data_IF_476219145229
#
_entry.id   IF_476219145229
#
_cell.length_a   1.000
_cell.length_b   1.000
_cell.length_c   1.000
_cell.angle_alpha   90.00
_cell.angle_beta   90.00
_cell.angle_gamma   90.00
#
_symmetry.space_group_name_H-M   'P 1'
#
loop_
_entity.id
_entity.type
_entity.pdbx_description
1 polymer ?
#
# COMPACT_ATOMS: atom_id res chain seq x y z
N UNK A 1 25.25 -0.14 -16.20
CA UNK A 1 24.26 -0.04 -17.04
C UNK A 1 23.62 1.13 -16.66
N UNK A 2 23.37 2.14 -17.45
CA UNK A 2 22.66 3.44 -17.16
C UNK A 2 21.40 3.73 -16.43
N UNK A 3 21.42 4.09 -15.31
CA UNK A 3 20.22 4.22 -14.69
C UNK A 3 19.15 5.72 -15.27
N UNK A 4 19.23 5.71 -16.94
CA UNK A 4 18.93 7.47 -17.53
C UNK A 4 17.50 7.14 -17.90
N UNK A 5 16.61 5.50 -17.92
CA UNK A 5 15.70 5.59 -18.72
C UNK A 5 14.66 4.55 -18.55
N UNK A 6 14.32 4.85 -16.92
CA UNK A 6 13.05 4.14 -16.12
C UNK A 6 11.85 4.64 -16.28
N UNK A 7 11.95 6.36 -17.10
CA UNK A 7 10.85 6.79 -17.26
C UNK A 7 9.90 6.80 -18.32
N UNK A 8 10.80 5.80 -19.23
CA UNK A 8 10.33 5.13 -20.39
C UNK A 8 9.11 4.00 -20.26
N UNK A 9 8.94 3.47 -18.78
CA UNK A 9 8.30 1.88 -18.66
C UNK A 9 6.97 2.33 -18.75
N UNK A 10 6.48 3.48 -18.00
CA UNK A 10 4.63 4.05 -18.10
C UNK A 10 4.15 4.11 -19.40
N UNK A 11 5.19 4.67 -20.34
CA UNK A 11 4.61 4.79 -21.91
C UNK A 11 4.25 4.00 -22.60
N UNK A 12 5.37 2.60 -22.60
CA UNK A 12 5.05 1.57 -23.43
C UNK A 12 3.37 0.90 -22.60
N UNK A 13 3.55 1.13 -21.26
CA UNK A 13 2.64 0.35 -20.67
C UNK A 13 0.70 0.82 -21.14
N UNK A 14 0.85 2.08 -21.70
CA UNK A 14 -0.48 2.88 -22.42
C UNK A 14 -0.32 2.79 -23.70
N UNK A 15 0.49 2.42 -24.60
CA UNK A 15 0.37 1.53 -25.76
C UNK A 15 -0.50 0.23 -25.82
N UNK A 16 -0.22 -0.52 -25.03
CA UNK A 16 -0.74 -2.01 -24.69
C UNK A 16 -2.29 -2.26 -24.79
N UNK A 17 -3.16 -1.14 -24.76
CA UNK A 17 -5.09 -1.90 -24.97
C UNK A 17 -5.37 -1.18 -26.03
N UNK A 18 -4.78 -2.03 -27.25
CA UNK A 18 -5.41 -2.38 -28.48
C UNK A 18 -6.99 -3.01 -28.34
N UNK A 19 -7.77 -2.71 -29.31
CA UNK A 19 -8.85 -2.58 -29.51
C UNK A 19 -9.73 -3.92 -29.39
N UNK A 20 -10.09 -4.66 -28.29
CA UNK A 20 -10.93 -6.04 -28.97
C UNK A 20 -12.26 -5.35 -28.96
N UNK A 21 -12.35 -5.59 -30.51
CA UNK A 21 -13.96 -5.52 -31.35
C UNK A 21 -14.85 -6.94 -30.90
N UNK A 22 -15.72 -6.82 -30.10
CA UNK A 22 -16.94 -7.76 -29.43
C UNK A 22 -17.37 -7.86 -30.87
N UNK A 23 -17.33 -8.95 -31.53
CA UNK A 23 -18.46 -8.47 -32.26
C UNK A 23 -19.42 -9.85 -31.75
N UNK A 24 -20.83 -9.58 -31.72
CA UNK A 24 -22.18 -10.47 -31.16
C UNK A 24 -21.89 -11.96 -32.18
N UNK A 25 -21.90 -13.07 -31.45
CA UNK A 25 -22.49 -14.20 -32.14
C UNK A 25 -23.38 -14.86 -31.68
N UNK A 26 -24.25 -15.10 -32.96
CA UNK A 26 -25.69 -15.23 -32.82
C UNK A 26 -26.28 -16.70 -31.53
N UNK A 27 -27.35 -16.65 -31.29
CA UNK A 27 -28.28 -17.04 -30.83
C UNK A 27 -28.67 -18.42 -31.50
N UNK A 28 -28.70 -19.82 -31.54
CA UNK A 28 -29.68 -20.83 -32.41
C UNK A 28 -29.49 -22.04 -31.82
N UNK A 29 -30.41 -22.51 -31.29
CA UNK A 29 -30.55 -23.73 -30.64
C UNK A 29 -31.57 -24.21 -29.95
N UNK A 30 -32.58 -23.47 -29.52
CA UNK A 30 -33.73 -23.79 -28.36
C UNK A 30 -33.73 -24.73 -27.57
N UNK A 31 -32.33 -25.18 -27.42
CA UNK A 31 -32.53 -26.15 -26.05
C UNK A 31 -31.89 -25.58 -24.37
N UNK A 32 -32.44 -25.26 -24.03
CA UNK A 32 -32.11 -24.46 -22.53
C UNK A 32 -30.90 -24.61 -21.76
N UNK A 33 -30.35 -25.97 -22.02
CA UNK A 33 -29.31 -26.33 -21.38
C UNK A 33 -28.14 -27.35 -22.31
N UNK A 34 -26.83 -27.55 -21.62
CA UNK A 34 -25.56 -27.71 -22.13
C UNK A 34 -25.09 -28.82 -21.10
N UNK A 35 -25.01 -30.13 -20.92
CA UNK A 35 -24.84 -31.05 -19.80
C UNK A 35 -23.21 -31.55 -19.93
N UNK A 36 -22.25 -30.86 -20.19
CA UNK A 36 -20.89 -31.48 -20.32
C UNK A 36 -20.06 -31.74 -19.19
N UNK A 37 -20.90 -31.50 -17.89
CA UNK A 37 -20.56 -31.95 -16.46
C UNK A 37 -21.16 -33.78 -16.16
N UNK A 38 -21.63 -33.92 -17.39
CA UNK A 38 -23.06 -35.26 -16.61
C UNK A 38 -23.98 -34.79 -15.41
N UNK A 39 -24.45 -34.03 -14.76
CA UNK A 39 -25.00 -33.45 -13.90
C UNK A 39 -26.61 -33.35 -14.22
N UNK A 40 -27.63 -33.72 -15.20
CA UNK A 40 -28.55 -33.53 -15.31
C UNK A 40 -29.38 -34.89 -15.73
N UNK A 41 -30.21 -34.84 -14.92
CA UNK A 41 -31.19 -36.00 -15.41
C UNK A 41 -32.50 -35.54 -15.77
N UNK A 42 -34.01 -36.38 -15.82
CA UNK A 42 -34.88 -36.12 -16.37
C UNK A 42 -35.33 -35.15 -15.45
N UNK A 43 -35.01 -34.91 -13.89
CA UNK A 43 -36.07 -33.96 -13.31
C UNK A 43 -35.28 -32.12 -13.51
N UNK A 44 -34.04 -32.28 -13.57
CA UNK A 44 -33.62 -30.62 -13.32
C UNK A 44 -34.22 -30.38 -15.15
N UNK A 45 -34.35 -31.08 -16.03
CA UNK A 45 -34.40 -30.61 -17.35
C UNK A 45 -36.04 -30.15 -17.68
N UNK A 46 -36.75 -31.03 -16.72
CA UNK A 46 -38.79 -31.06 -16.94
C UNK A 46 -38.55 -29.36 -16.01
N UNK A 47 -37.89 -29.60 -14.94
CA UNK A 47 -38.01 -28.09 -14.67
C UNK A 47 -37.62 -26.60 -15.26
N UNK A 48 -36.28 -26.55 -16.00
CA UNK A 48 -36.07 -25.87 -16.88
C UNK A 48 -37.28 -25.27 -17.85
N UNK A 49 -37.56 -26.95 -18.64
CA UNK A 49 -38.72 -26.96 -19.46
C UNK A 49 -39.99 -25.98 -18.74
N UNK A 50 -40.59 -26.45 -17.87
CA UNK A 50 -41.59 -25.93 -17.48
C UNK A 50 -41.63 -24.33 -17.10
N UNK A 51 -40.00 -24.06 -16.69
CA UNK A 51 -39.95 -22.27 -16.23
C UNK A 51 -40.15 -21.64 -17.30
N UNK A 52 -39.40 -22.06 -18.66
CA UNK A 52 -39.43 -21.41 -19.72
C UNK A 52 -40.94 -20.92 -20.57
N UNK A 53 -41.33 -22.68 -20.31
CA UNK A 53 -42.52 -22.55 -21.66
C UNK A 53 -44.14 -22.14 -20.48
N UNK A 54 -44.14 -22.38 -19.76
CA UNK A 54 -45.34 -22.01 -18.63
C UNK A 54 -44.88 -20.62 -17.71
N UNK A 55 -44.08 -21.17 -16.89
CA UNK A 55 -43.70 -20.07 -15.60
C UNK A 55 -43.62 -18.50 -16.59
N UNK A 56 -42.44 -18.51 -17.04
CA UNK A 56 -42.04 -17.16 -17.21
C UNK A 56 -42.56 -16.84 -18.85
N UNK A 57 -43.37 -17.78 -19.42
CA UNK A 57 -44.18 -17.74 -20.97
C UNK A 57 -45.18 -16.68 -19.88
N UNK A 58 -46.10 -16.48 -19.08
CA UNK A 58 -46.79 -15.65 -18.40
C UNK A 58 -46.41 -14.38 -17.89
N UNK A 59 -44.66 -14.40 -17.79
CA UNK A 59 -44.42 -13.04 -17.26
C UNK A 59 -44.38 -12.10 -18.14
N UNK A 60 -44.51 -10.74 -17.85
CA UNK A 60 -44.11 -9.54 -18.65
C UNK A 60 -42.65 -9.52 -18.79
N UNK A 61 -42.11 -9.60 -20.20
CA UNK A 61 -41.17 -9.65 -21.07
C UNK A 61 -40.63 -10.87 -21.08
N UNK A 62 -41.19 -12.13 -20.94
CA UNK A 62 -40.84 -13.50 -20.84
C UNK A 62 -39.12 -13.67 -21.04
N UNK A 63 -39.27 -13.51 -19.43
CA UNK A 63 -37.89 -13.90 -19.19
C UNK A 63 -36.83 -15.45 -19.16
N UNK A 64 -36.20 -15.60 -19.70
CA UNK A 64 -35.68 -17.12 -19.89
C UNK A 64 -34.26 -17.26 -19.31
N UNK A 65 -34.00 -18.75 -18.96
CA UNK A 65 -33.59 -19.61 -18.00
C UNK A 65 -32.73 -20.75 -18.74
N UNK A 66 -31.25 -21.03 -18.68
CA UNK A 66 -30.54 -21.80 -19.22
C UNK A 66 -29.78 -21.99 -18.29
N UNK A 67 -29.20 -23.61 -18.55
CA UNK A 67 -28.45 -24.15 -17.89
C UNK A 67 -27.01 -24.83 -18.38
N UNK A 68 -25.93 -24.55 -17.47
CA UNK A 68 -24.57 -24.67 -18.60
C UNK A 68 -23.91 -25.91 -17.34
N UNK A 69 -23.74 -27.13 -17.57
CA UNK A 69 -22.84 -27.68 -16.42
C UNK A 69 -21.35 -27.72 -17.17
N UNK A 70 -20.24 -28.32 -16.99
CA UNK A 70 -19.18 -28.20 -17.17
C UNK A 70 -18.25 -29.41 -16.23
N UNK A 71 -17.27 -29.98 -16.44
CA UNK A 71 -16.68 -31.08 -16.13
C UNK A 71 -15.63 -30.24 -14.93
N UNK A 72 -14.56 -29.21 -15.28
CA UNK A 72 -13.67 -28.44 -14.85
C UNK A 72 -14.24 -26.67 -15.80
N UNK A 73 -13.35 -25.95 -15.13
CA UNK A 73 -13.07 -24.75 -15.36
C UNK A 73 -11.55 -24.55 -16.11
N UNK A 74 -10.37 -25.35 -16.23
CA UNK A 74 -9.50 -25.59 -16.29
C UNK A 74 -8.90 -24.30 -15.81
N UNK A 75 -8.81 -23.54 -14.66
CA UNK A 75 -8.27 -22.62 -14.25
C UNK A 75 -8.90 -21.10 -14.18
N UNK A 76 -9.67 -21.28 -14.86
CA UNK A 76 -10.28 -20.22 -15.61
C UNK A 76 -11.61 -20.12 -14.40
N UNK A 77 -12.18 -18.69 -13.57
CA UNK A 77 -12.90 -18.05 -13.01
C UNK A 77 -14.08 -18.77 -13.37
N UNK A 78 -15.55 -19.24 -12.44
CA UNK A 78 -16.67 -19.51 -13.28
C UNK A 78 -17.09 -18.44 -13.55
N UNK A 79 -17.09 -17.10 -12.62
CA UNK A 79 -17.72 -15.66 -13.22
C UNK A 79 -17.55 -15.37 -14.55
N UNK A 80 -16.29 -15.51 -14.93
CA UNK A 80 -15.60 -15.04 -16.18
C UNK A 80 -16.03 -15.73 -17.66
N UNK A 81 -16.28 -17.50 -17.28
CA UNK A 81 -17.20 -18.25 -17.94
C UNK A 81 -18.17 -18.19 -17.90
N UNK A 82 -19.20 -17.79 -17.07
CA UNK A 82 -20.52 -17.57 -17.11
C UNK A 82 -21.01 -16.44 -17.74
N UNK A 83 -20.07 -15.22 -17.51
CA UNK A 83 -20.20 -14.29 -18.23
C UNK A 83 -20.41 -14.15 -19.94
N UNK A 84 -19.11 -15.30 -20.29
CA UNK A 84 -18.84 -15.11 -21.59
C UNK A 84 -19.89 -15.88 -22.19
N UNK A 85 -20.22 -17.00 -21.47
CA UNK A 85 -21.39 -18.16 -22.43
C UNK A 85 -22.64 -17.53 -21.98
N UNK A 86 -22.95 -16.38 -21.19
CA UNK A 86 -24.49 -15.55 -21.26
C UNK A 86 -24.47 -14.96 -22.61
N UNK A 87 -23.11 -13.79 -22.58
CA UNK A 87 -23.35 -13.21 -23.91
C UNK A 87 -23.19 -13.51 -25.26
N UNK A 88 -22.64 -14.91 -25.96
CA UNK A 88 -22.92 -16.28 -26.87
C UNK A 88 -23.92 -16.82 -26.69
N UNK A 89 -24.88 -16.76 -25.86
CA UNK A 89 -26.15 -17.33 -25.84
C UNK A 89 -27.43 -16.74 -26.27
N UNK A 90 -26.93 -15.21 -25.59
CA UNK A 90 -27.89 -14.19 -25.97
C UNK A 90 -29.04 -14.20 -24.94
N UNK A 91 -28.92 -14.92 -23.43
CA UNK A 91 -30.53 -15.38 -23.18
C UNK A 91 -31.30 -14.32 -22.62
N UNK A 92 -32.54 -14.58 -22.87
CA UNK A 92 -33.31 -13.15 -22.76
C UNK A 92 -34.19 -12.87 -23.63
N UNK A 93 -34.92 -11.83 -23.37
CA UNK A 93 -35.93 -10.91 -24.31
C UNK A 93 -34.96 -9.70 -25.21
N UNK A 94 -34.68 -9.51 -26.25
CA UNK A 94 -33.95 -8.45 -26.90
C UNK A 94 -34.54 -7.27 -26.55
N UNK A 95 -33.80 -6.22 -25.61
CA UNK A 95 -34.17 -5.06 -24.92
C UNK A 95 -35.18 -5.08 -23.34
N UNK A 96 -35.30 -6.17 -23.20
CA UNK A 96 -35.81 -6.62 -21.85
C UNK A 96 -34.36 -7.05 -20.74
N UNK A 97 -33.53 -7.90 -21.38
CA UNK A 97 -32.19 -8.53 -20.66
C UNK A 97 -32.29 -9.31 -19.68
N UNK A 98 -33.86 -9.54 -20.18
CA UNK A 98 -34.31 -10.77 -18.35
C UNK A 98 -33.89 -11.89 -18.76
N UNK A 99 -32.59 -12.27 -19.09
CA UNK A 99 -31.93 -13.28 -18.98
C UNK A 99 -31.27 -14.50 -17.97
N UNK A 100 -31.05 -15.70 -17.57
CA UNK A 100 -30.52 -16.28 -16.34
C UNK A 100 -29.88 -17.46 -17.09
N UNK A 101 -28.52 -17.64 -16.45
CA UNK A 101 -27.67 -18.60 -16.97
C UNK A 101 -26.83 -19.04 -15.61
N UNK A 102 -27.62 -20.56 -15.01
CA UNK A 102 -27.07 -21.23 -14.18
C UNK A 102 -25.83 -22.03 -15.03
N UNK A 103 -24.60 -22.29 -14.51
CA UNK A 103 -23.45 -22.49 -14.11
C UNK A 103 -23.14 -23.97 -13.82
N UNK A 104 -22.71 -24.73 -13.92
CA UNK A 104 -21.92 -25.97 -12.05
C UNK A 104 -21.02 -26.47 -13.17
N UNK A 105 -19.92 -25.97 -12.65
CA UNK A 105 -18.31 -26.70 -12.48
C UNK A 105 -18.32 -28.06 -11.56
N UNK A 106 -18.27 -29.29 -11.87
CA UNK A 106 -18.37 -30.64 -11.27
C UNK A 106 -16.52 -30.76 -10.59
N UNK A 107 -16.09 -30.61 -10.96
CA UNK A 107 -14.60 -30.70 -10.40
C UNK A 107 -13.88 -29.68 -9.40
N UNK A 108 -14.52 -28.66 -9.68
CA UNK A 108 -13.83 -27.19 -9.41
C UNK A 108 -15.55 -27.19 -7.91
N UNK A 109 -16.59 -27.60 -7.91
CA UNK A 109 -17.41 -27.91 -7.17
C UNK A 109 -18.21 -25.87 -6.69
N UNK A 110 -18.03 -25.72 -7.54
CA UNK A 110 -18.29 -24.10 -8.17
C UNK A 110 -19.54 -23.99 -8.57
N UNK A 111 -20.66 -23.05 -8.17
CA UNK A 111 -21.67 -22.60 -9.43
C UNK A 111 -21.65 -21.30 -9.29
N UNK A 112 -22.35 -20.84 -10.48
CA UNK A 112 -22.42 -19.27 -10.41
C UNK A 112 -23.89 -18.89 -11.40
N UNK A 113 -24.80 -17.95 -10.79
CA UNK A 113 -25.98 -17.80 -11.43
C UNK A 113 -25.70 -15.82 -11.88
N UNK A 114 -25.74 -16.20 -13.21
CA UNK A 114 -25.23 -15.03 -14.05
C UNK A 114 -27.00 -14.21 -14.24
N UNK A 115 -27.25 -13.36 -14.31
CA UNK A 115 -28.57 -12.40 -13.71
C UNK A 115 -28.43 -11.37 -15.22
N UNK A 116 -29.34 -11.31 -16.15
CA UNK A 116 -29.37 -9.98 -16.76
C UNK A 116 -29.74 -8.85 -16.34
N UNK A 117 -29.75 -7.62 -17.30
CA UNK A 117 -30.01 -6.14 -16.49
C UNK A 117 -31.68 -5.84 -16.03
N UNK A 118 -32.44 -6.94 -16.78
CA UNK A 118 -34.03 -6.47 -16.58
C UNK A 118 -34.43 -7.25 -15.44
N UNK A 119 -33.51 -8.29 -14.63
CA UNK A 119 -33.98 -9.48 -13.59
C UNK A 119 -32.67 -8.92 -12.18
N UNK A 120 -32.35 -7.89 -12.15
CA UNK A 120 -31.43 -7.69 -11.17
C UNK A 120 -31.95 -7.44 -9.85
N UNK A 121 -32.82 -6.34 -10.15
CA UNK A 121 -34.01 -6.32 -8.98
C UNK A 121 -34.91 -6.83 -8.51
N UNK A 122 -35.08 -8.17 -9.26
CA UNK A 122 -35.59 -9.65 -9.14
C UNK A 122 -34.80 -10.55 -8.47
N UNK A 123 -33.90 -10.57 -8.96
CA UNK A 123 -32.69 -11.71 -8.41
C UNK A 123 -31.06 -10.84 -7.91
N UNK A 124 -31.09 -10.35 -7.12
CA UNK A 124 -30.10 -9.37 -6.59
C UNK A 124 -29.29 -10.73 -5.88
N UNK A 125 -27.96 -10.06 -5.73
CA UNK A 125 -26.70 -11.20 -4.70
C UNK A 125 -27.58 -10.90 -3.50
N UNK A 126 -28.33 -10.40 -3.51
CA UNK A 126 -28.53 -10.39 -1.56
C UNK A 126 -29.53 -11.78 -1.54
N UNK A 127 -30.22 -12.13 -2.91
CA UNK A 127 -31.00 -13.54 -2.77
C UNK A 127 -30.73 -14.63 -2.94
N UNK A 128 -29.60 -14.54 -2.61
CA UNK A 128 -28.36 -15.95 -2.93
C UNK A 128 -29.05 -17.10 -1.99
N UNK A 129 -29.48 -16.71 -0.56
CA UNK A 129 -29.44 -17.40 0.38
C UNK A 129 -30.94 -17.97 -0.13
N UNK A 130 -32.01 -17.42 -0.46
CA UNK A 130 -33.29 -17.81 -1.09
C UNK A 130 -33.40 -18.91 -2.08
N UNK A 131 -32.30 -18.85 -2.87
CA UNK A 131 -32.26 -19.25 -3.98
C UNK A 131 -31.02 -20.94 -3.73
N UNK A 132 -30.39 -20.17 -3.49
CA UNK A 132 -29.22 -21.39 -2.63
C UNK A 132 -29.34 -22.19 -1.12
N UNK A 133 -30.28 -22.78 -0.99
CA UNK A 133 -31.00 -22.86 0.71
C UNK A 133 -29.96 -24.20 0.64
N UNK A 134 -29.73 -24.22 2.20
CA UNK A 134 -29.03 -25.65 2.96
C UNK A 134 -29.33 -26.82 2.01
N UNK A 135 -30.12 -26.91 1.67
CA UNK A 135 -31.17 -28.28 0.65
C UNK A 135 -30.60 -28.42 -0.22
N UNK A 136 -30.12 -27.47 -1.23
CA UNK A 136 -29.25 -27.68 -2.71
C UNK A 136 -28.09 -27.63 -2.08
N UNK A 137 -27.36 -26.84 -1.33
CA UNK A 137 -26.18 -27.44 -0.83
C UNK A 137 -25.80 -28.62 -0.68
N UNK A 138 -26.41 -29.43 0.57
CA UNK A 138 -26.72 -30.71 0.97
C UNK A 138 -26.46 -31.29 -0.68
N UNK A 139 -27.64 -31.78 -1.35
CA UNK A 139 -27.65 -32.42 -2.54
C UNK A 139 -26.23 -32.18 -3.36
N UNK A 140 -25.71 -30.58 -3.64
CA UNK A 140 -24.61 -30.94 -4.59
C UNK A 140 -23.70 -31.23 -3.73
N UNK A 141 -23.53 -31.75 -2.18
CA UNK A 141 -22.45 -32.43 -0.85
C UNK A 141 -22.67 -33.78 -1.98
N UNK A 142 -23.53 -34.23 -1.87
CA UNK A 142 -24.01 -35.20 -1.62
C UNK A 142 -24.09 -36.06 -3.40
N UNK A 143 -23.22 -35.39 -4.17
CA UNK A 143 -23.03 -35.68 -5.79
C UNK A 143 -24.30 -35.59 -6.65
N UNK A 144 -26.05 -35.16 -5.66
CA UNK A 144 -26.90 -35.35 -6.03
C UNK A 144 -27.74 -34.76 -6.87
N UNK A 145 -26.87 -34.42 -8.40
CA UNK A 145 -26.96 -33.23 -9.44
C UNK A 145 -28.26 -33.11 -9.41
N UNK A 146 -28.52 -34.04 -10.18
CA UNK A 146 -30.05 -34.04 -10.86
C UNK A 146 -30.87 -33.04 -10.14
N UNK A 147 -31.07 -33.12 -9.01
CA UNK A 147 -31.77 -32.92 -8.11
C UNK A 147 -32.01 -31.86 -7.37
N UNK A 148 -30.36 -31.56 -7.02
CA UNK A 148 -29.62 -29.87 -6.51
C UNK A 148 -30.16 -28.76 -7.82
N UNK A 149 -29.87 -29.75 -9.13
CA UNK A 149 -30.22 -28.16 -10.03
C UNK A 149 -31.86 -27.98 -10.43
N UNK A 150 -32.57 -28.82 -10.15
CA UNK A 150 -33.97 -29.06 -10.42
C UNK A 150 -34.88 -28.49 -9.23
N UNK A 151 -34.28 -28.19 -7.73
CA UNK A 151 -34.49 -27.75 -6.54
C UNK A 151 -34.02 -26.27 -6.90
N UNK A 152 -32.95 -26.08 -7.38
CA UNK A 152 -32.33 -24.82 -7.58
C UNK A 152 -33.15 -23.32 -8.70
N UNK A 153 -33.63 -24.32 -9.70
CA UNK A 153 -34.47 -23.37 -10.88
C UNK A 153 -35.51 -23.22 -10.06
N UNK A 154 -36.35 -24.72 -9.36
CA UNK A 154 -37.21 -24.09 -8.91
C UNK A 154 -37.47 -22.71 -8.03
N UNK A 155 -36.54 -23.00 -6.96
CA UNK A 155 -36.43 -21.72 -6.06
C UNK A 155 -36.21 -20.44 -6.99
N UNK A 156 -35.08 -20.03 -7.88
CA UNK A 156 -35.30 -19.12 -8.98
C UNK A 156 -36.69 -19.03 -9.53
N UNK A 157 -37.44 -19.81 -10.00
CA UNK A 157 -39.03 -19.67 -10.38
C UNK A 157 -39.89 -19.08 -9.43
N UNK A 158 -39.80 -19.49 -8.03
CA UNK A 158 -40.71 -18.88 -7.26
C UNK A 158 -39.86 -17.43 -7.00
N UNK A 159 -39.00 -17.41 -7.00
CA UNK A 159 -38.28 -15.86 -6.79
C UNK A 159 -38.96 -14.87 -7.63
N UNK A 160 -39.02 -15.17 -9.15
CA UNK A 160 -39.00 -14.48 -10.06
C UNK A 160 -40.57 -13.78 -10.20
N UNK A 161 -41.90 -15.33 -10.13
CA UNK A 161 -42.94 -15.14 -10.22
C UNK A 161 -43.48 -14.11 -8.75
N UNK A 162 -42.90 -14.37 -7.67
CA UNK A 162 -43.12 -13.78 -6.62
C UNK A 162 -42.62 -11.81 -6.71
N UNK A 163 -41.61 -11.79 -7.64
CA UNK A 163 -41.33 -10.20 -7.54
C UNK A 163 -41.25 -9.69 -9.29
N UNK A 164 -42.49 -10.36 -9.89
CA UNK A 164 -42.28 -9.93 -11.19
C UNK A 164 -42.78 -8.88 -11.68
N UNK A 165 -42.91 -7.71 -11.03
CA UNK A 165 -43.75 -6.71 -10.84
C UNK A 165 -42.29 -5.54 -10.70
N UNK A 166 -41.00 -5.99 -10.21
CA UNK A 166 -39.56 -5.41 -10.23
C UNK A 166 -38.75 -5.36 -11.47
N UNK A 167 -39.49 -6.28 -12.49
CA UNK A 167 -38.74 -6.75 -13.54
C UNK A 167 -38.79 -5.01 -14.25
N UNK A 168 -37.22 -4.96 -14.69
CA UNK A 168 -37.43 -3.36 -15.62
C UNK A 168 -37.53 -3.71 -17.00
N UNK A 169 -38.25 -2.43 -17.52
CA UNK A 169 -38.42 -2.50 -18.69
C UNK A 169 -37.55 -1.93 -19.46
N UNK A 170 -37.57 -2.07 -20.73
CA UNK A 170 -36.80 -1.35 -22.20
C UNK A 170 -36.03 0.08 -21.45
N UNK A 171 -36.80 0.90 -21.61
CA UNK A 171 -36.92 1.98 -20.84
C UNK A 171 -36.23 2.24 -19.73
N UNK A 172 -36.42 1.32 -18.67
CA UNK A 172 -35.13 1.65 -17.17
C UNK A 172 -34.27 0.83 -17.51
N UNK A 173 -34.07 -0.49 -18.21
CA UNK A 173 -32.78 -0.52 -18.78
C UNK A 173 -31.99 0.37 -19.58
N UNK A 174 -32.49 1.12 -20.67
CA UNK A 174 -31.32 1.59 -21.43
C UNK A 174 -30.73 3.07 -20.65
N UNK A 175 -31.43 3.24 -19.85
CA UNK A 175 -31.16 4.62 -18.75
C UNK A 175 -30.05 4.04 -17.84
N UNK A 176 -30.51 2.98 -17.30
CA UNK A 176 -29.17 2.01 -16.53
C UNK A 176 -27.92 1.97 -17.06
N UNK A 177 -27.98 1.79 -18.43
CA UNK A 177 -26.88 1.17 -19.54
C UNK A 177 -26.31 2.57 -19.65
N UNK A 178 -26.71 3.70 -20.01
CA UNK A 178 -26.75 5.04 -20.28
C UNK A 178 -25.97 5.62 -19.23
N UNK A 179 -26.32 5.92 -17.98
CA UNK A 179 -25.81 6.03 -16.80
C UNK A 179 -24.50 5.27 -16.45
N UNK A 180 -24.58 3.42 -16.27
CA UNK A 180 -23.66 3.06 -16.05
C UNK A 180 -22.47 3.62 -17.23
N UNK A 181 -22.75 3.01 -18.25
CA UNK A 181 -21.41 4.07 -19.29
C UNK A 181 -20.83 5.51 -19.20
N UNK A 182 -21.97 6.43 -18.58
CA UNK A 182 -21.36 7.44 -18.56
C UNK A 182 -20.68 7.40 -17.03
N UNK A 183 -20.37 6.73 -15.81
CA UNK A 183 -19.65 6.47 -14.86
C UNK A 183 -18.75 6.04 -15.14
N UNK A 184 -18.24 4.80 -16.19
CA UNK A 184 -17.41 4.31 -16.56
C UNK A 184 -16.56 5.12 -17.28
N UNK A 185 -17.30 6.63 -18.16
CA UNK A 185 -16.01 7.02 -18.85
C UNK A 185 -15.72 8.31 -18.08
N UNK A 186 -16.60 8.59 -16.87
CA UNK A 186 -15.91 9.69 -15.92
C UNK A 186 -14.68 8.83 -15.15
N UNK A 187 -14.75 7.76 -14.74
CA UNK A 187 -13.65 7.11 -13.83
C UNK A 187 -12.31 6.79 -14.96
N UNK A 188 -12.51 6.19 -16.02
CA UNK A 188 -11.39 6.59 -17.19
C UNK A 188 -10.91 7.98 -17.36
N UNK A 189 -11.33 9.14 -17.44
CA UNK A 189 -11.16 10.36 -17.66
C UNK A 189 -10.48 10.71 -15.76
N UNK A 190 -10.60 10.25 -15.34
CA UNK A 190 -9.82 10.63 -13.68
C UNK A 190 -9.02 10.14 -13.61
N UNK A 191 -8.66 8.65 -13.95
CA UNK A 191 -7.62 7.67 -14.21
C UNK A 191 -6.65 8.50 -14.89
N UNK A 192 -7.55 8.93 -15.72
CA UNK A 192 -6.18 9.57 -17.05
C UNK A 192 -5.37 11.02 -16.73
N UNK A 193 -6.48 11.68 -16.17
CA UNK A 193 -6.16 13.08 -15.62
C UNK A 193 -4.87 12.94 -14.03
N UNK A 194 -5.10 12.16 -13.50
CA UNK A 194 -4.23 11.46 -12.44
C UNK A 194 -3.05 10.81 -12.87
N UNK A 195 -3.20 9.87 -13.61
CA UNK A 195 -1.90 9.86 -14.10
C UNK A 195 -1.27 10.63 -15.15
N UNK A 196 -1.93 11.46 -15.80
CA UNK A 196 -1.07 12.75 -16.56
C UNK A 196 -0.49 13.74 -15.45
N UNK A 197 -1.42 14.10 -14.28
CA UNK A 197 -0.45 15.02 -13.28
C UNK A 197 0.81 14.54 -12.48
N UNK A 198 0.58 12.88 -12.28
CA UNK A 198 1.35 12.00 -11.70
C UNK A 198 2.72 12.35 -12.84
N UNK A 199 2.44 12.25 -13.99
CA UNK A 199 4.02 12.15 -14.93
C UNK A 199 4.58 13.53 -14.92
N UNK A 200 3.63 14.67 -14.90
CA UNK A 200 3.52 15.63 -14.77
C UNK A 200 4.27 16.28 -13.65
N UNK A 201 3.87 15.48 -12.30
CA UNK A 201 4.78 15.98 -10.99
C UNK A 201 6.09 15.05 -11.36
N UNK A 202 6.58 14.59 -11.82
CA UNK A 202 7.58 13.48 -11.77
C UNK A 202 9.12 14.61 -13.06
N UNK A 203 8.06 14.96 -13.92
CA UNK A 203 8.79 15.78 -15.33
C UNK A 203 9.63 17.17 -14.14
N UNK A 204 8.25 18.05 -13.33
CA UNK A 204 8.61 18.87 -12.72
C UNK A 204 10.08 18.56 -12.12
N UNK A 205 9.73 17.53 -11.13
CA UNK A 205 10.68 16.91 -10.30
C UNK A 205 12.30 16.84 -10.95
N UNK A 206 12.44 16.30 -12.04
CA UNK A 206 13.55 16.19 -12.38
C UNK A 206 14.19 17.50 -13.55
N UNK A 207 13.31 17.74 -13.84
CA UNK A 207 13.87 19.61 -14.49
C UNK A 207 14.13 19.92 -13.52
N UNK A 208 13.58 20.69 -12.19
CA UNK A 208 14.02 21.48 -11.24
C UNK A 208 15.44 20.67 -10.19
N UNK A 209 15.77 19.47 -10.27
CA UNK A 209 16.66 18.88 -9.76
C UNK A 209 17.85 19.21 -10.98
N UNK A 210 17.57 18.60 -12.28
CA UNK A 210 18.79 18.75 -13.24
C UNK A 210 18.80 20.89 -12.92
N UNK A 211 18.25 21.31 -12.98
CA UNK A 211 18.61 22.72 -12.88
C UNK A 211 19.88 22.85 -11.60
N UNK A 212 19.29 22.57 -10.18
CA UNK A 212 19.94 22.42 -9.57
C UNK A 212 21.58 21.91 -9.85
N UNK A 213 21.34 20.59 -9.69
CA UNK A 213 22.88 20.00 -10.80
C UNK A 213 23.63 20.61 -11.64
N UNK A 214 23.22 21.69 -12.20
CA UNK A 214 23.66 22.91 -13.28
C UNK A 214 24.61 23.52 -12.17
N UNK A 215 23.33 24.54 -11.11
CA UNK A 215 23.79 25.21 -10.22
C UNK A 215 24.98 24.71 -9.34
N UNK A 216 25.22 23.95 -8.42
CA UNK A 216 26.34 23.59 -7.36
C UNK A 216 27.85 23.23 -8.12
N UNK A 217 28.07 22.78 -9.17
CA UNK A 217 29.76 22.47 -9.26
C UNK A 217 30.60 23.28 -9.87
N UNK A 218 29.95 24.81 -9.61
CA UNK A 218 30.70 25.93 -9.77
C UNK A 218 31.55 26.29 -8.76
N UNK A 219 32.72 25.66 -8.51
CA UNK A 219 33.54 25.48 -7.48
C UNK A 219 33.90 26.92 -6.79
N UNK A 220 34.09 27.93 -7.55
CA UNK A 220 34.17 29.41 -7.81
C UNK A 220 33.16 30.13 -6.73
N UNK A 221 32.15 29.95 -7.39
CA UNK A 221 30.66 29.82 -7.13
C UNK A 221 30.61 29.91 -5.52
N UNK A 222 30.90 28.38 -5.48
CA UNK A 222 30.89 27.85 -3.92
C UNK A 222 31.64 28.39 -2.90
N UNK A 223 32.47 28.78 -3.34
CA UNK A 223 33.47 29.04 -2.19
C UNK A 223 33.13 30.59 -1.60
N UNK A 224 32.40 31.29 -2.19
CA UNK A 224 31.74 32.52 -1.86
C UNK A 224 31.03 32.21 -0.58
N UNK A 225 30.61 31.18 -0.61
CA UNK A 225 29.41 30.28 0.76
C UNK A 225 30.64 29.60 2.16
N UNK A 226 30.23 30.40 2.85
CA UNK A 226 31.06 30.37 4.33
C UNK A 226 31.40 29.02 4.53
N UNK A 227 30.27 28.07 4.95
CA UNK A 227 30.11 26.91 5.55
C UNK A 227 30.75 25.91 4.43
N UNK A 228 30.70 26.56 3.20
CA UNK A 228 31.28 25.37 2.21
C UNK A 228 32.60 25.25 2.57
N UNK A 229 33.24 26.72 2.16
CA UNK A 229 34.77 26.62 2.31
C UNK A 229 35.06 26.26 3.51
N UNK A 230 34.42 26.26 4.94
CA UNK A 230 35.07 25.54 5.83
C UNK A 230 35.01 24.34 5.74
N UNK A 231 33.99 23.15 5.66
CA UNK A 231 33.76 22.19 5.78
C UNK A 231 34.98 21.26 4.53
N UNK A 232 35.06 22.26 3.26
CA UNK A 232 35.98 20.87 2.74
C UNK A 232 37.30 21.54 3.06
N UNK A 233 37.78 22.93 4.03
CA UNK A 233 39.00 22.78 4.37
C UNK A 233 39.49 21.96 5.55
N UNK A 234 37.97 21.83 6.11
CA UNK A 234 37.99 20.33 7.21
C UNK A 234 38.50 19.06 6.27
N UNK A 235 38.83 19.01 5.51
CA UNK A 235 38.84 17.55 4.66
C UNK A 235 37.60 16.63 4.50
N UNK A 236 36.31 17.53 4.45
CA UNK A 236 35.23 16.50 4.48
C UNK A 236 34.26 16.87 2.70
N UNK A 237 34.72 15.82 2.32
CA UNK A 237 34.13 15.54 1.40
C UNK A 237 32.86 15.60 0.68
N UNK A 238 32.20 16.39 0.26
CA UNK A 238 31.03 17.01 -0.11
C UNK A 238 30.35 16.31 -1.31
N UNK A 239 29.15 15.50 -1.51
CA UNK A 239 28.38 14.87 -2.35
C UNK A 239 27.41 15.75 -2.77
N UNK A 240 28.08 16.62 -3.80
CA UNK A 240 27.03 17.80 -4.20
C UNK A 240 25.49 17.45 -5.28
N UNK A 241 25.74 16.62 -5.89
CA UNK A 241 24.90 15.77 -6.69
C UNK A 241 23.64 15.17 -5.81
N UNK A 242 24.02 15.46 -4.79
CA UNK A 242 23.12 14.50 -3.65
C UNK A 242 21.73 15.63 -3.33
N UNK A 243 21.94 17.19 -3.63
CA UNK A 243 21.01 18.13 -2.82
C UNK A 243 20.26 18.26 -4.06
N UNK A 244 18.39 18.36 -3.14
CA UNK A 244 17.20 18.88 -3.57
C UNK A 244 16.51 19.24 -3.28
N UNK A 245 15.61 20.46 -4.39
CA UNK A 245 15.01 21.21 -3.88
C UNK A 245 13.51 21.00 -3.75
N UNK A 246 13.05 22.21 -2.86
CA UNK A 246 11.44 21.53 -2.44
C UNK A 246 10.59 21.93 -3.92
N UNK A 247 9.32 21.11 -4.11
CA UNK A 247 8.80 21.73 -5.55
C UNK A 247 8.17 23.24 -5.25
N UNK A 248 7.98 23.64 -6.81
CA UNK A 248 7.60 24.93 -7.01
C UNK A 248 7.99 26.36 -6.67
N UNK A 249 9.49 26.00 -6.73
CA UNK A 249 10.02 27.04 -7.04
C UNK A 249 11.31 27.24 -8.44
N UNK A 250 10.06 27.11 -9.24
CA UNK A 250 10.70 27.53 -10.69
C UNK A 250 11.89 28.42 -10.91
N UNK A 251 11.38 29.64 -10.87
CA UNK A 251 12.09 30.75 -11.36
C UNK A 251 13.71 31.43 -10.41
N UNK A 252 13.91 30.61 -9.52
CA UNK A 252 15.12 31.37 -9.30
C UNK A 252 16.28 31.20 -9.88
N UNK A 253 16.91 31.95 -9.10
CA UNK A 253 19.01 32.11 -10.14
C UNK A 253 19.46 31.41 -9.07
N UNK A 254 20.73 31.13 -10.45
CA UNK A 254 21.78 29.65 -9.61
C UNK A 254 22.10 30.38 -8.05
N UNK A 255 22.59 31.03 -7.88
CA UNK A 255 22.72 31.62 -6.36
C UNK A 255 22.06 31.41 -5.93
N UNK A 256 20.70 31.45 -5.91
CA UNK A 256 19.51 31.06 -4.74
C UNK A 256 19.34 29.74 -4.54
N UNK A 257 19.48 28.77 -6.11
CA UNK A 257 19.65 27.49 -5.83
C UNK A 257 20.65 27.30 -5.59
N UNK A 258 22.13 27.63 -5.21
CA UNK A 258 23.38 27.36 -4.52
C UNK A 258 23.45 27.84 -3.23
N UNK A 259 22.69 28.19 -2.49
CA UNK A 259 21.85 28.51 -1.10
C UNK A 259 21.78 27.22 -0.36
N UNK A 260 20.40 27.40 -1.54
CA UNK A 260 19.18 26.29 -1.04
C UNK A 260 19.80 24.95 -1.11
N UNK A 261 20.56 24.54 -1.77
CA UNK A 261 21.39 22.89 -2.26
C UNK A 261 22.10 23.01 -1.16
N UNK A 262 23.34 24.01 -0.64
CA UNK A 262 24.22 23.87 0.42
C UNK A 262 23.61 24.12 1.59
N UNK A 263 22.01 24.52 2.00
CA UNK A 263 21.46 24.84 3.16
C UNK A 263 21.12 23.07 3.11
N UNK A 264 20.26 22.83 2.48
CA UNK A 264 19.69 21.31 2.56
C UNK A 264 21.19 20.14 2.44
N UNK A 265 22.09 20.47 1.94
CA UNK A 265 23.23 19.27 2.65
C UNK A 265 23.96 19.75 4.17
N UNK A 266 23.66 21.15 4.65
CA UNK A 266 23.85 21.22 5.73
C UNK A 266 22.39 20.79 6.70
N UNK A 267 21.74 20.73 6.33
CA UNK A 267 20.55 19.68 7.20
C UNK A 267 21.00 18.59 6.98
N UNK A 268 20.80 17.98 6.48
CA UNK A 268 21.37 16.43 6.05
C UNK A 268 22.69 15.77 6.85
N UNK A 269 24.00 16.88 6.25
CA UNK A 269 24.82 16.46 6.51
C UNK A 269 25.35 16.43 7.94
N UNK A 270 24.62 17.79 8.48
CA UNK A 270 25.71 18.03 10.02
C UNK A 270 25.94 17.65 10.81
N UNK A 271 25.00 16.90 11.45
CA UNK A 271 25.19 15.66 12.19
C UNK A 271 26.43 14.58 11.99
N UNK A 272 26.74 14.33 10.79
CA UNK A 272 27.98 13.51 10.52
C UNK A 272 28.99 14.29 9.84
N UNK A 273 28.94 15.58 9.62
CA UNK A 273 30.06 16.72 9.80
C UNK A 273 31.01 16.65 11.13
N UNK A 274 29.81 17.10 12.34
CA UNK A 274 30.16 17.35 13.87
C UNK A 274 30.96 16.50 13.99
N UNK A 275 30.54 14.98 14.13
CA UNK A 275 31.06 13.51 13.96
C UNK A 275 32.68 13.56 14.01
N UNK A 276 32.77 14.21 12.39
CA UNK A 276 34.30 14.19 11.64
C UNK A 276 35.26 15.17 12.01
N UNK A 277 35.10 16.25 12.55
CA UNK A 277 35.67 17.85 12.40
C UNK A 277 36.32 17.69 13.85
N UNK A 278 35.66 16.98 14.95
CA UNK A 278 36.17 16.83 16.20
C UNK A 278 36.77 17.74 17.31
N UNK A 279 36.26 19.09 16.09
CA UNK A 279 38.12 20.04 17.20
C UNK A 279 37.28 21.19 16.71
N UNK A 280 35.75 21.61 16.40
CA UNK A 280 35.36 23.06 16.17
C UNK A 280 33.68 22.87 16.01
N UNK A 281 33.73 23.00 17.18
CA UNK A 281 31.96 22.28 17.90
C UNK A 281 31.89 23.43 19.04
N UNK A 282 31.26 24.31 19.73
CA UNK A 282 31.14 24.99 20.67
C UNK A 282 30.70 23.41 21.85
N UNK A 283 29.83 22.50 21.55
CA UNK A 283 29.55 21.51 22.31
C UNK A 283 30.13 20.23 21.83
N UNK A 284 30.44 19.53 22.39
CA UNK A 284 30.75 18.15 22.04
C UNK A 284 30.04 17.28 20.74
N UNK A 285 30.58 16.68 19.74
CA UNK A 285 29.65 16.45 19.03
C UNK A 285 27.65 15.54 19.22
N UNK A 286 28.19 14.61 20.58
CA UNK A 286 27.16 13.86 21.02
C UNK A 286 25.94 14.86 21.81
N UNK A 287 25.82 15.97 21.41
CA UNK A 287 24.58 16.98 22.14
C UNK A 287 23.92 17.13 20.72
N UNK A 288 24.40 16.85 19.47
CA UNK A 288 23.65 17.12 18.23
C UNK A 288 23.01 15.78 18.14
N UNK A 289 22.40 14.85 18.36
CA UNK A 289 21.74 14.47 18.11
C UNK A 289 19.93 14.47 18.00
N UNK A 290 19.31 13.88 17.19
CA UNK A 290 18.11 14.33 16.47
C UNK A 290 17.57 15.81 16.25
N UNK A 291 18.78 16.88 16.12
CA UNK A 291 18.76 17.96 15.67
C UNK A 291 18.11 18.34 14.28
N UNK A 292 17.51 17.34 13.64
CA UNK A 292 17.15 17.86 12.18
C UNK A 292 15.74 18.66 12.52
N UNK A 293 15.02 18.57 13.48
CA UNK A 293 13.81 19.59 13.23
C UNK A 293 14.04 21.27 13.66
N UNK A 294 15.39 21.33 14.42
CA UNK A 294 15.58 22.32 14.95
C UNK A 294 16.34 23.22 13.34
N UNK A 295 17.33 22.23 13.06
CA UNK A 295 18.02 22.92 11.13
C UNK A 295 16.69 22.93 10.69
N UNK A 296 16.14 22.18 10.41
CA UNK A 296 14.45 22.69 9.54
C UNK A 296 14.26 23.81 9.86
N UNK A 297 13.98 24.52 11.14
CA UNK A 297 13.60 25.94 10.72
C UNK A 297 14.20 26.72 10.80
N UNK A 298 15.88 26.60 10.85
CA UNK A 298 16.48 28.01 10.23
C UNK A 298 16.15 28.44 8.97
N UNK A 299 16.40 28.98 8.66
CA UNK A 299 16.53 30.19 7.11
C UNK A 299 17.42 29.85 6.36
N UNK A 300 17.30 29.18 5.01
CA UNK A 300 18.32 29.08 4.05
C UNK A 300 19.71 29.78 4.05
N UNK A 301 19.26 31.06 4.27
CA UNK A 301 20.86 31.89 4.03
C UNK A 301 21.38 31.81 5.42
N UNK A 302 20.54 31.84 6.41
CA UNK A 302 20.98 31.98 7.64
C UNK A 302 22.06 30.49 8.33
N UNK A 303 22.08 29.71 7.40
CA UNK A 303 22.37 28.66 7.74
C UNK A 303 23.71 28.36 6.75
N UNK A 304 23.53 29.22 5.34
CA UNK A 304 24.70 29.12 4.69
C UNK A 304 26.19 30.10 4.38
N UNK A 305 24.90 31.54 5.87
CA UNK A 305 25.84 32.66 5.85
C UNK A 305 27.08 32.20 7.40
N UNK A 306 26.59 31.14 8.12
CA UNK A 306 27.30 30.52 8.90
C UNK A 306 28.87 30.51 8.71
N UNK A 307 29.75 30.85 8.98
CA UNK A 307 31.16 30.70 8.38
C UNK A 307 32.03 29.69 8.71
N UNK A 308 31.51 28.64 9.89
CA UNK A 308 32.02 27.24 9.80
C UNK A 308 30.52 26.74 10.65
N UNK A 309 31.14 25.08 11.30
CA UNK A 309 30.35 24.19 11.59
C UNK A 309 30.01 24.56 12.69
N UNK A 310 31.14 25.31 13.26
CA UNK A 310 30.72 25.74 14.78
C UNK A 310 29.58 26.79 15.05
N UNK A 311 29.49 27.79 14.13
CA UNK A 311 28.86 29.06 14.04
C UNK A 311 27.31 28.52 13.57
N UNK A 312 26.68 27.21 13.15
CA UNK A 312 25.72 26.69 13.10
C UNK A 312 25.09 26.50 14.29
N UNK A 313 26.25 25.33 14.85
CA UNK A 313 25.87 24.77 16.47
C UNK A 313 25.47 25.67 17.38
N UNK A 314 25.82 27.23 16.95
CA UNK A 314 25.73 28.21 17.72
C UNK A 314 24.42 28.69 17.77
N UNK A 315 24.24 28.49 16.37
CA UNK A 315 22.06 28.65 15.92
C UNK A 315 21.70 27.52 16.54
N UNK A 316 22.28 26.29 17.13
CA UNK A 316 21.41 25.45 17.42
C UNK A 316 21.08 25.57 18.90
N UNK A 317 21.89 26.55 19.92
CA UNK A 317 22.02 26.29 20.91
C UNK A 317 20.78 26.49 21.84
N UNK A 318 20.00 27.13 21.46
CA UNK A 318 18.44 26.95 22.34
C UNK A 318 17.75 25.99 22.22
N UNK A 319 17.95 25.10 20.97
CA UNK A 319 17.30 23.71 20.93
C UNK A 319 17.83 23.02 21.78
N UNK A 320 19.18 23.15 22.40
CA UNK A 320 20.36 22.48 22.63
C UNK A 320 20.06 22.66 24.71
N UNK A 321 19.88 23.58 24.99
CA UNK A 321 20.11 24.50 26.43
C UNK A 321 19.70 23.06 27.34
N UNK A 322 18.73 22.66 27.48
CA UNK A 322 17.98 21.48 27.86
C UNK A 322 19.01 20.34 28.54
N UNK A 323 19.51 20.16 27.11
CA UNK A 323 20.44 19.02 27.61
C UNK A 323 21.70 19.51 28.11
N UNK A 324 22.42 20.66 27.76
CA UNK A 324 23.50 21.17 28.04
C UNK A 324 23.15 21.30 29.91
N UNK A 325 21.96 21.96 30.57
CA UNK A 325 21.90 21.88 31.61
C UNK A 325 22.03 20.09 32.35
N UNK A 326 21.50 19.41 31.38
CA UNK A 326 21.16 18.02 32.13
C UNK A 326 22.51 17.42 32.07
N UNK A 327 22.78 17.33 31.17
CA UNK A 327 24.22 17.12 30.43
C UNK A 327 25.59 17.40 31.61
N UNK A 328 25.61 17.98 31.88
CA UNK A 328 26.93 19.02 32.74
C UNK A 328 27.82 18.38 33.44
N UNK A 329 26.95 18.22 34.35
CA UNK A 329 27.13 17.24 35.51
C UNK A 329 27.95 15.97 34.74
N UNK A 330 27.91 15.19 33.66
CA UNK A 330 28.02 13.74 33.21
C UNK A 330 29.04 14.15 32.23
N UNK A 331 29.37 15.25 31.99
CA UNK A 331 29.98 14.94 30.54
C UNK A 331 31.45 14.70 30.74
N UNK A 332 32.36 15.20 31.65
CA UNK A 332 33.69 14.72 32.42
C UNK A 332 33.56 12.94 32.30
N UNK A 333 32.82 12.49 33.11
CA UNK A 333 32.60 10.33 33.45
C UNK A 333 32.55 10.31 32.26
N UNK A 334 31.39 10.93 31.39
CA UNK A 334 31.06 10.44 29.99
C UNK A 334 32.29 10.04 28.75
N UNK A 335 33.00 11.47 29.08
CA UNK A 335 34.36 11.73 27.67
C UNK A 335 35.17 10.80 28.40
N UNK A 336 35.52 10.84 29.53
CA UNK A 336 36.56 9.57 30.18
C UNK A 336 35.97 7.94 29.96
N UNK A 337 35.17 7.88 29.89
CA UNK A 337 34.10 6.58 29.62
C UNK A 337 35.34 6.00 28.06
N UNK A 338 34.73 7.31 26.99
CA UNK A 338 34.53 7.41 26.05
C UNK A 338 36.20 6.60 25.07
N UNK A 339 37.23 7.61 25.93
CA UNK A 339 38.37 7.67 25.54
C UNK A 339 39.05 5.88 25.91
N UNK A 340 38.06 5.06 26.70
CA UNK A 340 38.99 3.78 27.21
C UNK A 340 38.62 2.70 25.74
N UNK A 341 37.47 3.89 25.01
CA UNK A 341 36.33 2.47 24.22
C UNK A 341 37.76 2.20 23.36
N UNK A 342 38.22 1.44 22.86
CA UNK A 342 39.43 1.00 21.51
C UNK A 342 38.96 1.40 20.44
N UNK A 343 37.11 1.06 20.13
CA UNK A 343 37.03 2.08 19.05
C UNK A 343 35.26 1.77 18.82
N UNK A 344 34.65 3.29 19.33
CA UNK A 344 33.53 3.58 19.20
C UNK A 344 33.51 4.25 18.33
N UNK A 345 31.86 4.04 17.47
CA UNK A 345 31.86 4.54 15.97
C UNK A 345 31.19 6.13 16.55
N UNK A 346 31.30 6.42 16.30
CA UNK A 346 30.90 8.33 16.16
C UNK A 346 29.16 8.01 16.38
N UNK A 347 28.62 7.55 16.17
CA UNK A 347 26.78 7.27 16.04
C UNK A 347 26.54 6.66 17.39
N UNK A 348 27.53 5.83 18.03
CA UNK A 348 26.88 4.97 19.24
C UNK A 348 27.23 5.81 20.22
N UNK A 349 28.13 6.34 20.24
CA UNK A 349 28.53 7.81 21.21
C UNK A 349 27.97 8.76 21.42
N UNK A 350 26.99 8.98 20.09
CA UNK A 350 26.11 10.22 20.42
C UNK A 350 24.63 9.43 20.63
N UNK A 351 24.37 8.13 20.14
CA UNK A 351 22.95 7.56 20.50
C UNK A 351 22.95 6.93 22.18
N UNK A 352 24.48 6.35 22.66
CA UNK A 352 24.59 6.52 23.95
C UNK A 352 24.34 7.66 25.35
N UNK A 353 24.68 8.48 24.53
CA UNK A 353 24.55 9.41 25.70
C UNK A 353 23.15 10.23 26.00
N UNK A 354 22.32 9.92 24.21
CA UNK A 354 21.19 10.62 24.23
C UNK A 354 20.29 9.48 24.89
N UNK A 355 20.32 8.71 24.80
CA UNK A 355 19.41 7.20 25.48
C UNK A 355 19.65 7.70 27.43
N UNK A 356 21.08 7.86 27.56
CA UNK A 356 21.98 8.17 28.73
C UNK A 356 20.39 9.84 29.62
N UNK A 357 20.41 10.72 28.81
CA UNK A 357 20.24 11.83 28.85
C UNK A 357 18.58 12.12 28.92
N UNK A 358 18.12 11.19 28.23
CA UNK A 358 16.67 10.83 28.19
C UNK A 358 15.66 10.39 29.89
N UNK A 359 16.55 9.83 30.04
CA UNK A 359 16.25 9.34 31.69
C UNK A 359 16.98 9.43 32.88
N UNK A 360 17.80 10.58 32.97
CA UNK A 360 18.49 11.63 34.18
C UNK A 360 18.06 12.74 34.50
N UNK A 361 18.06 12.73 35.86
CA UNK A 361 17.55 14.27 36.36
C UNK A 361 18.68 15.05 36.81
N UNK A 362 18.63 16.58 36.54
CA UNK A 362 19.96 16.99 37.05
C UNK A 362 20.11 17.06 38.75
N UNK A 363 18.94 16.34 39.34
CA UNK A 363 19.58 16.03 40.93
C UNK A 363 19.67 14.56 41.11
N UNK A 364 19.95 13.49 39.97
CA UNK A 364 20.88 12.33 40.15
C UNK A 364 22.07 12.49 40.45
N UNK A 365 22.36 11.67 41.19
CA UNK A 365 23.72 11.77 41.94
C UNK A 365 24.55 9.92 41.45
N UNK A 366 25.84 10.00 40.99
CA UNK A 366 25.93 9.16 40.44
C UNK A 366 27.53 8.87 40.54
N UNK A 367 28.13 7.55 41.25
CA UNK A 367 30.11 7.40 41.30
C UNK A 367 30.29 7.26 39.64
N UNK A 368 31.50 7.81 39.38
CA UNK A 368 31.73 7.26 37.65
C UNK A 368 32.12 6.10 37.31
N UNK A 369 32.27 5.05 38.54
CA UNK A 369 32.10 3.50 38.47
C UNK A 369 30.51 3.29 38.08
N UNK A 370 29.59 3.53 38.54
CA UNK A 370 28.19 3.27 38.07
C UNK A 370 28.05 4.15 36.95
N UNK A 371 28.71 5.17 36.47
CA UNK A 371 28.20 6.38 35.24
C UNK A 371 29.12 5.24 33.65
N UNK A 372 30.33 4.84 34.37
CA UNK A 372 31.06 3.62 33.06
C UNK A 372 30.74 2.30 33.03
N UNK A 373 29.69 1.74 33.58
CA UNK A 373 29.26 0.61 33.65
C UNK A 373 27.71 1.02 33.10
N UNK A 374 27.07 1.83 33.37
CA UNK A 374 25.74 2.56 33.03
C UNK A 374 26.18 2.60 31.11
N UNK A 375 26.86 3.69 30.80
CA UNK A 375 27.40 3.28 30.04
C UNK A 375 27.79 2.32 28.80
N UNK A 376 27.91 1.49 29.39
CA UNK A 376 28.99 0.40 29.04
C UNK A 376 27.70 -0.26 28.25
N UNK A 377 26.87 -0.96 29.44
CA UNK A 377 25.20 -1.49 29.34
C UNK A 377 24.69 -0.73 28.22
N UNK A 378 24.79 0.45 27.96
CA UNK A 378 23.38 1.01 27.01
C UNK A 378 24.20 0.80 25.82
N UNK A 379 25.95 0.94 25.60
CA UNK A 379 26.37 0.51 24.60
C UNK A 379 26.79 -0.41 23.58
N UNK A 380 26.32 -1.99 24.67
CA UNK A 380 26.20 -3.03 24.69
C UNK A 380 24.97 -3.44 23.66
N UNK A 381 24.15 -3.04 25.03
CA UNK A 381 22.44 -3.08 23.99
C UNK A 381 22.51 -2.69 22.43
N UNK A 382 23.10 -1.55 22.28
CA UNK A 382 23.03 -0.28 20.84
C UNK A 382 24.07 -1.47 19.82
N UNK A 383 24.89 -1.98 20.58
CA UNK A 383 26.10 -3.44 19.44
C UNK A 383 25.23 -5.01 19.24
N UNK A 384 24.19 -4.78 20.47
CA UNK A 384 23.61 -6.26 20.53
C UNK A 384 22.14 -6.28 20.69
N UNK A 385 21.50 -5.77 19.82
CA UNK A 385 19.82 -5.26 20.02
C UNK A 385 19.46 -6.80 20.64
N UNK A 386 19.65 -7.63 19.82
CA UNK A 386 18.92 -9.25 20.13
C UNK A 386 19.39 -10.18 21.21
N UNK A 387 20.52 -9.34 22.20
CA UNK A 387 21.30 -9.84 23.22
C UNK A 387 20.75 -9.60 24.25
N UNK A 388 20.22 -10.06 25.33
CA UNK A 388 20.04 -9.38 26.55
C UNK A 388 21.28 -9.55 27.71
N UNK A 389 21.40 -8.49 28.42
CA UNK A 389 22.87 -8.53 28.90
C UNK A 389 22.04 -8.78 30.84
N UNK A 390 22.85 -9.73 31.37
CA UNK A 390 22.65 -9.76 32.52
C UNK A 390 23.24 -8.90 33.67
N UNK A 391 22.84 -7.77 34.05
CA UNK A 391 22.86 -6.48 34.45
C UNK A 391 22.78 -7.07 36.15
N UNK A 392 21.96 -8.14 36.49
CA UNK A 392 21.45 -8.06 38.32
C UNK A 392 23.17 -7.87 38.98
N UNK A 393 24.01 -8.32 38.58
CA UNK A 393 25.14 -8.12 39.44
C UNK A 393 25.89 -6.50 39.26
N UNK A 394 25.68 -5.53 38.36
CA UNK A 394 26.39 -4.13 38.01
C UNK A 394 25.46 -3.10 38.75
N UNK A 395 26.35 -2.81 39.39
CA UNK A 395 26.13 -0.95 40.25
C UNK A 395 25.93 -0.25 39.13
N UNK A 396 24.34 -0.76 38.65
CA UNK A 396 23.49 0.23 37.67
C UNK A 396 22.06 0.94 37.88
N UNK A 397 22.04 1.74 37.58
CA UNK A 397 20.42 2.47 37.76
C UNK A 397 19.77 1.66 37.84
N UNK A 398 18.36 1.25 37.93
CA UNK A 398 17.03 0.44 38.29
C UNK A 398 16.46 0.69 36.89
N UNK A 399 16.51 1.73 36.04
CA UNK A 399 15.90 2.33 34.66
C UNK A 399 16.80 1.46 33.77
N UNK A 400 17.94 1.48 34.03
CA UNK A 400 19.11 0.73 33.22
C UNK A 400 18.69 -0.66 33.17
N UNK A 401 18.40 -1.76 33.92
CA UNK A 401 18.22 -3.15 34.02
C UNK A 401 16.65 -3.11 33.04
N UNK A 402 15.86 -2.07 33.77
CA UNK A 402 14.77 -2.28 32.83
C UNK A 402 14.54 -2.00 31.24
N UNK A 403 15.39 -1.04 30.88
CA UNK A 403 15.57 -0.86 29.23
C UNK A 403 16.43 -1.47 28.46
N UNK A 404 17.72 -1.99 29.07
CA UNK A 404 18.40 -2.93 28.56
C UNK A 404 19.60 -4.35 28.92
N UNK A 405 18.55 -4.59 30.10
CA UNK A 405 18.95 -5.64 30.83
C UNK A 405 17.65 -6.65 30.66
N UNK A 406 17.56 -8.37 30.84
CA UNK A 406 16.65 -9.29 31.26
C UNK A 406 16.49 -9.35 32.77
N UNK A 407 15.48 -8.79 32.83
CA UNK A 407 14.62 -9.37 33.98
C UNK A 407 14.06 -10.71 33.48
N UNK A 408 14.31 -11.95 34.49
CA UNK A 408 13.73 -13.47 33.92
C UNK A 408 12.56 -12.99 34.11
N UNK A 409 11.83 -13.74 32.38
CA UNK A 409 10.72 -14.65 32.60
C UNK A 409 10.27 -14.91 31.41
N UNK A 410 10.68 -16.07 31.36
CA UNK A 410 9.88 -16.91 30.24
C UNK A 410 8.45 -17.34 29.99
N UNK A 411 8.40 -16.92 28.49
CA UNK A 411 7.51 -17.21 27.69
C UNK A 411 7.50 -18.25 26.22
N UNK A 412 6.49 -19.09 26.17
CA UNK A 412 7.03 -19.93 24.66
C UNK A 412 5.35 -19.54 23.73
N UNK A 413 5.28 -19.45 22.54
CA UNK A 413 4.45 -20.42 22.36
C UNK A 413 3.58 -19.05 20.97
N UNK A 414 3.21 -19.82 19.73
CA UNK A 414 2.35 -19.73 18.85
C UNK A 414 2.21 -19.14 17.80
N UNK A 415 1.88 -19.33 16.88
CA UNK A 415 1.73 -19.23 15.46
C UNK A 415 0.33 -18.80 15.30
N UNK A 416 0.13 -17.91 14.56
CA UNK A 416 -1.45 -18.15 13.55
C UNK A 416 -1.13 -17.71 12.14
N UNK A 417 -1.84 -18.30 11.65
CA UNK A 417 -2.46 -18.45 9.92
C UNK A 417 -3.03 -16.86 9.71
N UNK A 418 -2.84 -16.38 8.70
CA UNK A 418 -4.29 -15.68 8.04
C UNK A 418 -3.82 -15.51 6.61
N UNK A 419 -4.35 -16.31 5.67
CA UNK A 419 -5.26 -16.10 4.32
C UNK A 419 -5.94 -15.09 4.25
N UNK A 420 -5.75 -14.28 3.44
CA UNK A 420 -7.24 -13.67 2.69
C UNK A 420 -7.11 -12.48 1.21
N UNK A 421 -7.15 -13.59 0.20
CA UNK A 421 -7.51 -13.41 -1.42
C UNK A 421 -8.42 -12.41 -1.38
N UNK A 422 -8.02 -10.96 -1.98
CA UNK A 422 -9.01 -10.12 -2.55
C UNK A 422 -9.03 -10.29 -4.04
N UNK A 423 -10.00 -11.18 -4.56
CA UNK A 423 -10.67 -11.26 -6.11
C UNK A 423 -12.09 -9.46 -6.43
N UNK A 424 -11.73 -8.69 -6.97
CA UNK A 424 -12.58 -7.87 -7.11
C UNK A 424 -12.61 -7.60 -9.24
N UNK A 425 -13.23 -8.19 -9.34
CA UNK A 425 -13.87 -8.01 -10.50
C UNK A 425 -14.75 -7.33 -10.82
N UNK A 426 -15.10 -6.56 -11.73
CA UNK A 426 -16.40 -5.82 -11.64
C UNK A 426 -16.82 -6.07 -13.29
N UNK A 427 -17.29 -6.55 -13.78
CA UNK A 427 -18.76 -6.56 -14.95
C UNK A 427 -20.06 -6.44 -15.30
N UNK A 428 -20.75 -5.05 -14.75
CA UNK A 428 -22.03 -4.60 -15.94
C UNK A 428 -23.27 -5.57 -15.88
N UNK A 429 -23.55 -6.89 -15.24
CA UNK A 429 -24.68 -7.94 -14.75
C UNK A 429 -24.49 -8.21 -13.54
N UNK A 430 -25.40 -7.92 -12.96
CA UNK A 430 -25.86 -8.75 -11.68
C UNK A 430 -25.37 -10.11 -11.59
N UNK A 431 -25.03 -10.91 -10.26
CA UNK A 431 -24.90 -12.48 -10.42
C UNK A 431 -24.44 -12.72 -9.24
N UNK A 432 -24.14 -14.10 -8.60
CA UNK A 432 -24.10 -14.83 -8.18
C UNK A 432 -23.07 -15.90 -7.82
N UNK A 433 -22.63 -16.59 -7.25
CA UNK A 433 -21.78 -18.07 -7.01
C UNK A 433 -21.45 -18.57 -5.70
N UNK A 434 -20.87 -19.72 -5.38
CA UNK A 434 -20.32 -20.14 -4.45
C UNK A 434 -20.12 -21.79 -4.82
N UNK A 435 -19.23 -22.51 -3.81
CA UNK A 435 -19.02 -23.57 -3.43
C UNK A 435 -19.59 -24.45 -2.94
N UNK A 436 -19.52 -26.11 -3.00
CA UNK A 436 -20.11 -26.43 -1.93
C UNK A 436 -18.77 -27.94 -1.58
#
# INVERSE_FOLDING_TARGET
MNHRSWWLLPLLLLLGFGLAGLQPVQAASGKWYRDNGNMMGSESKTVIKQLNDQTFAKITGHPQIAVITVTSLHDEEIEDYANEQFAKLGIGKKGWDNGLLLVLSRRDRKYWLEVGYGLEDVVPDGSADEIVTGSVKKLLKAEDYDHAIALFLTNIGKRVAAHQSAIATPTQIKAKRAHDAAVKQLLITVALVVVGMMVLFFIIHAAITARLRDAMPHVAAMQTLPIYAAVTAAGIKLQLDTAAVPLFRFAWSHDKLRVIGMANLTRRGFESWTRKVRMMVPHPYWYYDNVRGALRKLPDQTLVNAPTIAAVAELLNPALADRFKTGQPYEAAFTAWLNEQKSVAGQAAVTTWSKFLAKVKPTDTFSDATLAATFSAILFHIRHPDQDQDLSQSDVPLWVISDFGSATSSHSGDSDDFGSGFGGGSSGGGGFGGSW
#
